data_IF_054639592190
#
_entry.id   IF_054639592190
#
_cell.length_a   1.000
_cell.length_b   1.000
_cell.length_c   1.000
_cell.angle_alpha   90.00
_cell.angle_beta   90.00
_cell.angle_gamma   90.00
#
_symmetry.space_group_name_H-M   'P 1'
#
loop_
_entity.id
_entity.type
_entity.pdbx_description
1 polymer ?
#
# COMPACT_ATOMS: atom_id res chain seq x y z
N UNK A 1 -7.20 38.03 19.84
CA UNK A 1 -7.68 37.01 20.69
C UNK A 1 -6.28 35.75 19.93
N UNK A 2 -5.80 35.32 21.14
CA UNK A 2 -4.52 34.29 20.80
C UNK A 2 -5.18 32.69 19.82
N UNK A 3 -4.66 32.37 19.02
CA UNK A 3 -4.96 31.46 18.41
C UNK A 3 -5.13 30.32 19.53
N UNK A 4 -5.96 28.94 19.21
CA UNK A 4 -6.23 28.09 20.24
C UNK A 4 -5.06 27.42 20.36
N UNK A 5 -4.38 27.04 18.95
CA UNK A 5 -3.45 26.59 19.57
C UNK A 5 -2.24 27.07 19.54
N UNK A 6 -2.01 27.75 19.85
CA UNK A 6 -0.76 28.95 20.46
C UNK A 6 -1.73 28.74 21.87
N UNK A 7 -2.46 28.96 22.60
CA UNK A 7 -2.76 29.05 23.81
C UNK A 7 -2.48 27.55 24.35
N UNK A 8 -2.75 26.40 23.68
CA UNK A 8 -2.11 24.88 24.14
C UNK A 8 -0.47 24.93 24.46
N UNK A 9 0.06 25.33 23.32
CA UNK A 9 1.63 25.48 22.85
C UNK A 9 1.94 26.34 24.46
N UNK A 10 1.47 27.32 24.96
CA UNK A 10 2.22 28.22 25.91
C UNK A 10 1.49 28.00 27.18
N UNK A 11 0.76 27.34 27.62
CA UNK A 11 0.22 27.37 28.91
C UNK A 11 0.12 25.59 29.17
N UNK A 12 1.17 24.93 30.11
CA UNK A 12 1.20 23.71 30.44
C UNK A 12 0.09 22.75 30.83
N UNK A 13 -0.90 23.60 31.83
CA UNK A 13 -2.19 22.77 32.30
C UNK A 13 -2.93 22.56 31.36
N UNK A 14 -3.18 23.28 30.47
CA UNK A 14 -4.26 23.36 28.62
C UNK A 14 -3.54 22.17 27.94
N UNK A 15 -1.75 22.38 28.06
CA UNK A 15 -1.44 21.21 26.96
C UNK A 15 -1.79 19.92 27.53
N UNK A 16 -1.40 19.82 28.94
CA UNK A 16 -1.47 18.48 29.75
C UNK A 16 -3.49 17.81 29.59
N UNK A 17 -4.05 19.40 29.78
CA UNK A 17 -5.78 18.87 29.46
C UNK A 17 -6.43 18.35 28.43
N UNK A 18 -5.85 18.77 26.81
CA UNK A 18 -5.78 18.29 25.84
C UNK A 18 -5.36 17.03 25.83
N UNK A 19 -3.81 17.04 25.98
CA UNK A 19 -2.98 15.58 25.76
C UNK A 19 -4.06 14.28 26.82
N UNK A 20 -4.51 14.66 27.76
CA UNK A 20 -5.25 13.79 28.69
C UNK A 20 -6.52 13.15 27.62
N UNK A 21 -7.28 14.54 27.30
CA UNK A 21 -8.53 14.10 26.18
C UNK A 21 -8.25 13.51 24.98
N UNK A 22 -6.78 13.93 24.18
CA UNK A 22 -6.54 13.34 22.99
C UNK A 22 -6.15 11.71 23.72
N UNK A 23 -5.69 11.07 24.53
CA UNK A 23 -6.01 9.92 24.88
C UNK A 23 -6.68 8.80 25.29
N UNK A 24 -7.99 9.38 25.30
CA UNK A 24 -9.21 9.04 26.06
C UNK A 24 -10.02 9.37 24.52
N UNK A 25 -9.52 9.32 23.37
CA UNK A 25 -10.21 9.68 22.09
C UNK A 25 -8.51 8.57 21.20
N UNK A 26 -7.85 8.25 21.58
CA UNK A 26 -6.72 7.13 20.86
C UNK A 26 -7.80 6.43 19.96
N UNK A 27 -6.88 6.23 18.41
CA UNK A 27 -7.80 5.58 17.52
C UNK A 27 -9.08 6.24 16.80
N UNK A 28 -9.36 7.32 17.25
CA UNK A 28 -10.67 7.72 17.18
C UNK A 28 -10.74 8.99 16.11
N UNK A 29 -11.53 9.00 15.17
CA UNK A 29 -11.58 10.27 14.16
C UNK A 29 -11.23 11.57 15.32
N UNK A 30 -12.33 11.79 16.07
CA UNK A 30 -12.27 13.07 17.02
C UNK A 30 -10.77 13.49 17.46
N UNK A 31 -9.77 12.31 18.02
CA UNK A 31 -8.49 12.98 17.84
C UNK A 31 -7.96 13.38 16.83
N UNK A 32 -7.91 13.15 15.70
CA UNK A 32 -8.00 14.05 14.37
C UNK A 32 -8.22 15.46 14.16
N UNK A 33 -9.00 15.76 14.78
CA UNK A 33 -10.26 16.40 13.98
C UNK A 33 -9.36 17.71 15.39
N UNK A 34 -9.02 17.16 16.56
CA UNK A 34 -8.82 17.85 17.79
C UNK A 34 -7.48 18.49 17.29
N UNK A 35 -6.31 17.27 16.94
CA UNK A 35 -5.17 17.73 16.66
C UNK A 35 -4.89 18.86 15.24
N UNK A 36 -5.83 18.39 14.14
CA UNK A 36 -5.80 19.83 13.15
C UNK A 36 -6.27 20.62 13.56
N UNK A 37 -7.30 20.49 14.07
CA UNK A 37 -7.92 22.14 14.37
C UNK A 37 -6.95 22.93 15.14
N UNK A 38 -5.93 22.22 16.43
CA UNK A 38 -4.92 23.14 17.10
C UNK A 38 -3.51 22.98 16.88
N UNK A 39 -3.89 22.73 15.56
CA UNK A 39 -2.23 22.64 14.83
C UNK A 39 -1.13 21.70 15.78
N UNK A 40 -1.43 21.10 16.44
CA UNK A 40 -0.71 19.98 17.67
C UNK A 40 0.43 19.31 16.50
N UNK A 41 1.68 20.08 16.47
CA UNK A 41 3.02 19.13 15.70
C UNK A 41 3.67 18.23 16.77
N UNK A 42 3.24 18.41 18.38
CA UNK A 42 4.10 17.08 19.12
C UNK A 42 3.14 15.45 19.43
N UNK A 43 2.07 15.76 18.36
CA UNK A 43 1.65 14.81 18.45
C UNK A 43 1.69 13.42 17.15
N UNK A 44 2.64 13.47 16.72
CA UNK A 44 3.13 12.45 16.16
C UNK A 44 2.99 11.33 15.97
N UNK A 45 3.30 10.79 17.33
CA UNK A 45 3.68 9.77 17.63
C UNK A 45 2.16 9.07 17.59
N UNK A 46 1.13 9.44 18.33
CA UNK A 46 -0.28 9.37 18.22
C UNK A 46 -0.84 9.18 17.16
N UNK A 47 -0.61 10.15 16.53
CA UNK A 47 -1.31 9.99 14.84
C UNK A 47 -0.81 8.87 14.09
N UNK A 48 0.25 8.34 14.39
CA UNK A 48 1.00 7.06 14.04
C UNK A 48 0.43 5.85 14.30
N UNK A 49 -0.22 5.47 15.30
CA UNK A 49 -0.95 4.73 15.67
C UNK A 49 -2.19 4.26 14.62
N UNK A 50 -2.79 5.59 14.00
CA UNK A 50 -3.67 5.11 12.53
C UNK A 50 -3.28 4.21 11.58
N UNK A 51 -1.81 3.79 11.39
CA UNK A 51 -1.30 3.14 10.40
C UNK A 51 -1.57 1.82 10.60
N UNK A 52 -2.31 1.25 11.83
CA UNK A 52 -2.48 -0.04 12.36
C UNK A 52 -3.78 -0.79 10.87
N UNK A 53 -3.34 -2.02 10.78
CA UNK A 53 -4.28 -2.76 9.71
C UNK A 53 -5.91 -2.57 9.70
N UNK A 54 -5.61 -2.62 10.95
CA UNK A 54 -7.06 -2.57 12.05
C UNK A 54 -8.05 -1.37 11.57
N UNK A 55 -7.00 -0.06 11.48
CA UNK A 55 -7.65 1.17 11.20
C UNK A 55 -8.22 1.47 9.89
N UNK A 56 -9.34 2.38 10.10
CA UNK A 56 -10.16 2.35 8.81
C UNK A 56 -9.27 3.24 7.61
N UNK A 57 -9.32 2.68 6.66
CA UNK A 57 -8.51 3.11 5.33
C UNK A 57 -9.07 4.83 5.20
N UNK A 58 -9.93 5.42 5.44
CA UNK A 58 -10.26 6.79 5.40
C UNK A 58 -9.65 7.54 6.40
N UNK A 59 -9.26 6.96 7.54
CA UNK A 59 -9.11 7.49 8.69
C UNK A 59 -7.15 7.34 8.56
N UNK A 60 -6.63 6.51 7.94
CA UNK A 60 -5.34 6.46 7.24
C UNK A 60 -4.39 7.44 7.13
N UNK A 61 -5.48 7.71 6.10
CA UNK A 61 -5.60 8.78 5.04
C UNK A 61 -5.87 10.22 5.35
N UNK A 62 -6.55 10.36 6.18
CA UNK A 62 -6.61 11.71 6.88
C UNK A 62 -5.44 11.30 8.28
N UNK A 63 -4.92 11.13 8.94
CA UNK A 63 -3.40 10.70 9.76
C UNK A 63 -2.40 10.76 8.61
N UNK A 64 -2.44 10.46 7.74
CA UNK A 64 -0.81 10.51 6.38
C UNK A 64 -0.99 12.34 5.93
N UNK A 65 -2.55 13.30 5.80
CA UNK A 65 -2.78 13.92 5.30
C UNK A 65 -2.04 14.93 6.58
N UNK A 66 -2.98 15.07 7.80
CA UNK A 66 -2.56 15.89 8.67
C UNK A 66 -0.80 15.69 9.25
N UNK A 67 -0.51 14.78 9.49
CA UNK A 67 0.93 14.43 9.64
C UNK A 67 1.98 15.67 8.20
N UNK A 68 1.48 15.73 7.13
CA UNK A 68 1.67 16.26 6.04
C UNK A 68 1.89 17.65 6.41
N UNK A 69 0.69 17.93 6.80
CA UNK A 69 0.33 19.45 7.21
C UNK A 69 1.25 19.79 7.68
N UNK A 70 1.14 19.54 9.09
CA UNK A 70 2.47 19.66 9.70
C UNK A 70 3.66 19.70 9.88
N UNK A 71 4.00 19.36 8.75
CA UNK A 71 5.56 19.33 8.42
C UNK A 71 6.32 18.22 9.26
N UNK A 72 5.61 16.69 9.57
CA UNK A 72 6.28 15.44 9.89
C UNK A 72 6.56 14.99 8.61
N UNK A 73 7.05 15.17 6.96
CA UNK A 73 7.86 14.91 6.14
C UNK A 73 8.83 13.58 6.64
N UNK A 74 9.58 14.25 7.68
CA UNK A 74 10.87 13.16 7.81
C UNK A 74 10.33 12.09 8.50
N UNK A 75 9.41 12.10 9.90
CA UNK A 75 8.66 11.61 10.33
C UNK A 75 8.61 10.31 9.50
N UNK A 76 7.53 10.76 8.31
CA UNK A 76 6.62 9.81 7.43
C UNK A 76 7.72 8.95 6.73
N UNK A 77 9.08 9.75 5.90
CA UNK A 77 10.08 8.86 5.51
C UNK A 77 11.21 7.87 6.68
N UNK A 78 11.19 8.18 7.61
CA UNK A 78 11.73 7.44 8.43
C UNK A 78 11.15 6.32 8.96
N UNK A 79 9.31 6.37 8.99
CA UNK A 79 8.95 5.21 9.38
C UNK A 79 8.21 4.22 8.10
N UNK A 80 8.72 5.08 6.87
CA UNK A 80 8.24 4.22 5.73
C UNK A 80 9.97 3.49 5.35
N UNK A 81 10.66 3.79 5.98
CA UNK A 81 12.28 2.89 5.79
C UNK A 81 12.64 2.07 6.33
N UNK A 82 11.37 1.61 7.76
CA UNK A 82 11.95 0.45 8.06
C UNK A 82 11.20 -0.77 7.45
N UNK A 83 10.17 -0.64 6.05
CA UNK A 83 9.90 -1.18 5.57
C UNK A 83 8.99 -2.75 5.62
N UNK A 84 7.99 -2.37 7.32
CA UNK A 84 7.40 -3.48 7.76
C UNK A 84 5.76 -2.97 7.53
N UNK A 85 5.13 -3.65 8.25
CA UNK A 85 3.10 -3.75 7.55
C UNK A 85 2.95 -2.74 7.66
N UNK A 86 3.57 -1.84 8.91
CA UNK A 86 3.09 -0.21 8.84
C UNK A 86 3.80 0.57 8.25
N UNK A 87 4.89 0.10 7.82
CA UNK A 87 5.16 1.56 6.03
C UNK A 87 4.90 1.07 5.39
N UNK A 88 4.10 0.04 4.89
CA UNK A 88 3.12 -0.58 3.84
C UNK A 88 1.75 0.43 3.68
N UNK A 89 1.25 0.36 4.95
CA UNK A 89 0.21 0.97 5.13
C UNK A 89 0.45 2.75 4.90
N UNK A 90 1.21 3.24 5.30
CA UNK A 90 1.96 4.52 5.44
C UNK A 90 1.98 5.32 4.11
N UNK A 91 2.59 3.91 2.92
CA UNK A 91 2.78 4.52 1.79
C UNK A 91 1.87 4.56 1.08
N UNK A 92 0.54 3.31 1.42
CA UNK A 92 -0.77 3.69 0.53
C UNK A 92 -1.38 4.65 0.88
N UNK A 93 -1.45 5.11 2.39
CA UNK A 93 -2.11 6.05 2.51
C UNK A 93 -1.71 7.41 2.04
N UNK A 94 -0.28 7.78 1.97
CA UNK A 94 0.21 8.72 1.69
C UNK A 94 -0.13 8.71 -0.55
N UNK A 95 0.00 7.81 -0.76
CA UNK A 95 -0.68 7.56 -2.14
C UNK A 95 -2.15 7.90 -2.53
N UNK A 96 -3.40 7.73 -1.26
CA UNK A 96 -4.13 8.55 -1.21
C UNK A 96 -4.62 9.74 -1.50
N UNK A 97 -3.32 10.52 -0.71
CA UNK A 97 -3.50 11.58 -0.18
C UNK A 97 -3.89 12.61 -1.20
N UNK A 98 -3.07 12.72 -2.67
CA UNK A 98 -3.26 13.12 -3.27
C UNK A 98 -2.69 14.82 -3.54
N UNK A 99 -1.66 15.14 -2.33
CA UNK A 99 -0.53 15.53 -1.84
C UNK A 99 0.61 15.47 -2.86
N UNK A 100 1.31 16.38 -3.44
CA UNK A 100 2.57 16.64 -4.24
C UNK A 100 3.67 16.19 -3.35
N UNK A 101 3.84 15.92 -2.08
CA UNK A 101 4.68 15.96 -1.34
C UNK A 101 5.15 14.26 -1.07
N UNK A 102 3.58 13.62 -1.21
CA UNK A 102 4.21 11.87 -1.72
C UNK A 102 4.27 11.72 -2.86
N UNK A 103 4.52 11.87 -3.37
CA UNK A 103 5.65 11.84 -4.68
C UNK A 103 6.77 11.45 -4.48
N UNK A 104 7.43 12.69 -3.70
CA UNK A 104 8.94 13.12 -3.68
C UNK A 104 9.50 12.05 -2.20
N UNK A 105 8.18 11.78 -1.27
CA UNK A 105 8.50 10.75 -0.25
C UNK A 105 8.65 9.35 -0.96
N UNK A 106 7.63 9.01 -1.78
CA UNK A 106 7.36 7.47 -1.99
C UNK A 106 8.43 7.32 -3.48
N UNK A 107 8.40 7.97 -4.09
CA UNK A 107 9.21 7.05 -5.29
C UNK A 107 10.91 6.84 -5.13
N UNK A 108 11.89 7.19 -4.23
CA UNK A 108 13.04 6.66 -3.62
C UNK A 108 12.38 5.28 -3.43
N UNK A 109 11.59 4.97 -2.58
CA UNK A 109 11.01 3.47 -1.86
C UNK A 109 10.60 2.65 -3.11
N UNK A 110 10.82 2.96 -4.35
CA UNK A 110 9.86 1.65 -5.72
C UNK A 110 11.45 0.92 -5.58
N UNK A 111 12.46 1.62 -5.84
CA UNK A 111 14.19 0.92 -6.20
C UNK A 111 14.97 0.59 -5.14
N UNK A 112 14.25 1.21 -3.85
CA UNK A 112 14.92 0.62 -2.73
C UNK A 112 15.33 -0.71 -2.07
N UNK A 113 15.84 -0.96 -1.60
CA UNK A 113 16.39 -2.50 -0.97
C UNK A 113 15.39 -2.67 0.46
N UNK A 114 14.19 -2.41 0.17
CA UNK A 114 13.15 -3.06 1.13
C UNK A 114 12.50 -3.92 0.91
N UNK A 115 11.37 -4.52 1.42
CA UNK A 115 10.36 -5.33 1.36
C UNK A 115 9.83 -5.45 -0.43
N UNK A 116 9.22 -6.37 -0.92
CA UNK A 116 8.46 -5.93 -2.23
C UNK A 116 7.33 -5.60 -2.35
N UNK A 117 6.73 -5.72 -1.08
CA UNK A 117 5.09 -5.06 -0.85
C UNK A 117 5.16 -3.71 -0.53
N UNK A 118 6.44 -3.14 0.31
CA UNK A 118 6.81 -1.47 -0.08
C UNK A 118 6.59 -1.17 -0.76
N UNK A 119 7.62 -1.73 -1.60
CA UNK A 119 7.87 -1.17 -3.36
C UNK A 119 6.86 -1.41 -4.17
N UNK A 120 5.68 -1.97 -4.34
CA UNK A 120 4.74 -1.73 -4.95
C UNK A 120 3.74 -1.40 -4.65
N UNK A 121 3.85 -0.86 -2.81
CA UNK A 121 2.79 0.09 -2.89
C UNK A 121 2.99 1.45 -2.86
N UNK A 122 4.37 1.42 -3.02
CA UNK A 122 5.09 3.00 -3.61
C UNK A 122 4.69 3.31 -4.86
N UNK A 123 4.99 2.36 -5.54
CA UNK A 123 4.44 2.36 -7.00
C UNK A 123 3.23 2.51 -7.34
N UNK A 124 2.34 1.78 -6.52
CA UNK A 124 0.88 1.88 -6.53
C UNK A 124 0.56 3.72 -6.20
N UNK A 125 0.86 3.79 -5.20
CA UNK A 125 1.24 5.21 -4.45
C UNK A 125 1.28 6.21 -5.81
N UNK A 126 2.16 6.17 -6.05
CA UNK A 126 2.81 6.92 -7.10
C UNK A 126 1.72 7.06 -8.19
N UNK A 127 1.39 5.91 -8.64
CA UNK A 127 0.38 5.91 -9.80
C UNK A 127 -0.98 6.22 -10.36
N UNK A 128 -1.37 7.08 -8.53
CA UNK A 128 -2.79 7.47 -8.45
C UNK A 128 -2.44 9.22 -8.96
N UNK A 129 -1.74 9.54 -9.33
CA UNK A 129 -1.20 11.34 -9.57
C UNK A 129 -0.52 11.15 -10.89
N UNK A 130 -0.88 12.30 -11.38
CA UNK A 130 0.18 12.61 -13.01
C UNK A 130 1.21 13.05 -12.50
N UNK A 131 1.96 13.31 -11.35
CA UNK A 131 3.65 13.93 -11.18
C UNK A 131 3.96 12.22 -10.76
N UNK A 132 3.22 11.88 -10.11
CA UNK A 132 3.90 9.90 -9.65
C UNK A 132 3.64 9.07 -11.02
N UNK A 133 2.73 9.51 -11.87
CA UNK A 133 2.78 8.73 -13.06
C UNK A 133 4.00 8.76 -14.19
N UNK A 134 4.19 10.21 -14.05
CA UNK A 134 5.68 10.77 -14.66
C UNK A 134 6.74 9.76 -13.89
N UNK A 135 6.99 9.74 -12.47
CA UNK A 135 8.10 9.45 -11.71
C UNK A 135 8.20 8.02 -12.42
N UNK A 136 6.99 7.32 -12.73
CA UNK A 136 7.18 5.96 -12.76
C UNK A 136 7.29 5.55 -14.64
N UNK A 137 6.88 6.47 -15.52
CA UNK A 137 7.53 6.33 -16.90
C UNK A 137 8.80 6.26 -16.62
N UNK A 138 9.49 7.65 -15.70
CA UNK A 138 11.39 7.94 -15.63
C UNK A 138 11.66 6.88 -15.36
N UNK A 139 10.90 6.18 -14.06
CA UNK A 139 11.51 4.82 -13.66
C UNK A 139 12.16 3.78 -14.56
N UNK A 140 10.64 3.39 -15.21
CA UNK A 140 10.43 2.56 -16.20
C UNK A 140 11.71 2.85 -17.43
N UNK A 141 11.05 3.56 -17.96
CA UNK A 141 12.45 4.04 -19.29
C UNK A 141 14.17 4.31 -18.86
N UNK A 142 14.49 4.34 -17.70
CA UNK A 142 15.90 4.09 -17.18
C UNK A 142 16.35 2.75 -16.44
N UNK A 143 15.33 2.29 -16.57
CA UNK A 143 15.61 0.54 -16.47
C UNK A 143 15.67 0.06 -14.66
N UNK A 144 15.18 1.08 -14.35
CA UNK A 144 15.29 1.16 -12.74
C UNK A 144 13.85 0.53 -12.14
N UNK A 145 12.88 0.23 -13.05
CA UNK A 145 11.62 -0.17 -12.13
C UNK A 145 11.27 -1.46 -11.94
N UNK A 146 11.81 -2.33 -10.66
CA UNK A 146 11.55 -3.59 -10.27
C UNK A 146 10.76 -4.41 -10.83
N UNK A 147 10.72 -5.67 -11.43
CA UNK A 147 9.83 -6.19 -11.92
C UNK A 147 8.46 -6.52 -11.36
N UNK A 148 8.75 -6.85 -9.98
CA UNK A 148 7.25 -6.99 -9.13
C UNK A 148 6.64 -6.21 -9.08
N UNK A 149 6.55 -4.45 -9.64
CA UNK A 149 6.23 -3.54 -9.65
C UNK A 149 5.59 -3.31 -11.13
N UNK A 150 5.76 -4.06 -12.16
CA UNK A 150 5.04 -3.97 -13.67
C UNK A 150 3.93 -3.95 -13.64
N UNK A 151 3.28 -4.89 -12.62
CA UNK A 151 1.64 -4.90 -12.85
C UNK A 151 0.84 -3.92 -12.13
N UNK A 152 1.56 -3.36 -11.03
CA UNK A 152 0.40 -2.04 -10.80
C UNK A 152 0.94 -0.83 -11.09
N UNK A 153 2.54 -0.86 -12.02
CA UNK A 153 2.59 0.51 -12.58
C UNK A 153 1.77 0.42 -13.96
N UNK A 154 1.87 -0.81 -14.79
CA UNK A 154 0.84 -1.33 -16.09
C UNK A 154 -0.38 -1.18 -15.51
N UNK A 155 -1.45 -0.99 -14.76
CA UNK A 155 -2.74 -0.64 -14.52
C UNK A 155 -2.67 0.45 -14.06
N UNK A 156 -1.64 1.33 -13.38
CA UNK A 156 -2.03 2.98 -13.19
C UNK A 156 -1.67 3.41 -14.19
N UNK A 157 -0.90 3.10 -15.57
CA UNK A 157 -1.01 4.05 -16.48
C UNK A 157 -1.77 3.85 -17.84
N UNK A 158 -2.94 2.78 -17.46
CA UNK A 158 -3.17 2.37 -18.59
C UNK A 158 -4.23 2.85 -19.72
N UNK A 159 -4.91 4.25 -18.69
CA UNK A 159 -5.19 5.13 -19.08
C UNK A 159 -4.89 6.59 -19.17
N UNK A 160 -3.82 6.54 -18.63
CA UNK A 160 -3.08 7.82 -18.30
C UNK A 160 -2.61 8.91 -19.77
N UNK A 161 -2.37 9.78 -19.41
CA UNK A 161 -2.34 11.32 -20.89
C UNK A 161 -0.73 11.10 -20.52
N UNK A 162 -0.13 10.90 -19.56
CA UNK A 162 1.31 11.30 -19.33
C UNK A 162 2.20 10.54 -20.16
N UNK A 163 3.04 11.34 -20.89
CA UNK A 163 3.98 11.04 -22.17
C UNK A 163 4.81 10.04 -21.62
N UNK A 164 4.76 9.02 -22.67
CA UNK A 164 5.25 7.50 -22.64
C UNK A 164 4.44 6.70 -22.27
N UNK A 165 3.47 7.01 -21.24
CA UNK A 165 2.79 5.82 -20.52
C UNK A 165 2.39 4.84 -22.01
N UNK A 166 1.56 5.05 -22.77
CA UNK A 166 0.86 4.26 -23.77
C UNK A 166 2.18 2.86 -23.97
N UNK A 167 3.40 3.71 -24.24
CA UNK A 167 4.78 2.45 -24.56
C UNK A 167 4.96 1.83 -23.40
N UNK A 168 5.09 2.38 -22.00
CA UNK A 168 5.16 1.46 -20.92
C UNK A 168 3.84 0.68 -20.82
N UNK A 169 2.92 0.61 -20.90
CA UNK A 169 1.83 -0.08 -20.95
C UNK A 169 1.70 -1.12 -21.90
N UNK A 170 2.36 -0.81 -23.15
CA UNK A 170 2.35 -1.94 -24.16
C UNK A 170 3.80 -3.08 -23.77
N UNK A 171 4.51 -2.82 -22.98
CA UNK A 171 5.54 -3.59 -22.49
C UNK A 171 5.51 -3.97 -21.18
N UNK A 172 4.80 -3.20 -20.28
CA UNK A 172 4.40 -4.07 -18.80
C UNK A 172 2.98 -4.68 -18.96
N UNK A 173 2.12 -4.85 -20.44
CA UNK A 173 0.77 -5.64 -20.14
C UNK A 173 1.24 -7.20 -19.41
N UNK A 174 0.23 -7.13 -18.68
CA UNK A 174 0.30 -8.89 -18.46
C UNK A 174 0.02 -9.96 -19.82
N UNK A 175 0.54 -11.23 -19.17
CA UNK A 175 0.40 -12.03 -20.35
C UNK A 175 -1.10 -12.37 -21.13
N UNK A 176 -1.53 -12.66 -22.09
CA UNK A 176 -2.82 -12.74 -21.90
C UNK A 176 -3.38 -13.83 -21.43
N UNK A 177 -4.82 -14.00 -21.57
CA UNK A 177 -5.80 -14.79 -20.39
C UNK A 177 -5.04 -16.13 -21.80
N UNK A 178 -5.75 -17.24 -21.10
CA UNK A 178 -5.69 -18.53 -22.19
C UNK A 178 -6.37 -18.83 -23.51
N UNK A 179 -7.07 -17.91 -23.45
CA UNK A 179 -7.55 -17.58 -25.43
C UNK A 179 -6.81 -16.57 -25.56
N UNK A 180 -5.40 -16.27 -25.68
CA UNK A 180 -4.91 -14.99 -26.26
C UNK A 180 -5.42 -13.79 -25.91
N UNK A 181 -6.45 -13.60 -25.55
CA UNK A 181 -6.97 -12.41 -25.24
C UNK A 181 -6.30 -11.30 -24.24
N UNK A 182 -6.41 -10.18 -24.21
CA UNK A 182 -5.79 -9.51 -23.49
C UNK A 182 -6.55 -8.60 -22.03
N UNK A 183 -5.85 -9.42 -20.80
CA UNK A 183 -6.64 -8.72 -19.72
C UNK A 183 -7.38 -8.03 -19.46
N UNK A 184 -8.69 -7.88 -19.13
CA UNK A 184 -9.31 -6.73 -18.93
C UNK A 184 -8.64 -5.76 -17.84
N UNK A 185 -9.32 -4.39 -17.97
CA UNK A 185 -8.75 -3.37 -17.02
C UNK A 185 -9.40 -4.01 -15.64
N UNK A 186 -8.99 -3.23 -14.69
CA UNK A 186 -9.16 -3.90 -13.22
C UNK A 186 -10.68 -3.10 -12.83
N UNK A 187 -11.06 -1.89 -13.53
CA UNK A 187 -12.49 -1.49 -13.46
C UNK A 187 -13.45 -2.49 -14.04
N UNK A 188 -13.40 -3.41 -14.68
CA UNK A 188 -14.04 -4.02 -15.78
C UNK A 188 -14.08 -5.75 -14.40
N UNK A 189 -12.74 -6.38 -14.36
CA UNK A 189 -12.73 -7.68 -13.29
C UNK A 189 -13.75 -7.08 -12.03
N UNK A 190 -13.33 -6.15 -11.25
CA UNK A 190 -14.05 -6.23 -10.34
C UNK A 190 -15.81 -6.30 -10.30
N UNK A 191 -16.38 -5.74 -11.81
CA UNK A 191 -17.26 -5.96 -11.66
C UNK A 191 -17.87 -7.44 -12.30
N UNK A 192 -16.86 -8.19 -12.40
CA UNK A 192 -17.32 -9.43 -13.09
C UNK A 192 -17.41 -10.47 -11.89
N UNK A 193 -18.63 -11.15 -12.51
CA UNK A 193 -19.51 -12.84 -11.39
C UNK A 193 -18.41 -13.71 -11.90
N UNK A 194 -17.90 -14.03 -10.84
CA UNK A 194 -17.03 -15.49 -10.38
C UNK A 194 -17.90 -16.61 -10.11
N UNK A 195 -17.49 -17.64 -10.71
CA UNK A 195 -18.53 -19.09 -11.15
C UNK A 195 -16.91 -19.78 -10.09
N UNK A 196 -17.73 -20.50 -8.66
CA UNK A 196 -17.17 -20.76 -7.53
C UNK A 196 -16.58 -22.60 -8.23
N UNK A 197 -17.47 -23.37 -9.13
CA UNK A 197 -16.78 -24.21 -9.64
C UNK A 197 -15.49 -24.18 -10.12
N UNK A 198 -15.78 -23.18 -11.23
CA UNK A 198 -14.27 -23.07 -12.44
C UNK A 198 -13.17 -21.85 -11.28
N UNK A 199 -13.51 -21.18 -9.86
CA UNK A 199 -12.91 -20.88 -9.15
C UNK A 199 -12.09 -22.03 -8.66
N UNK A 200 -12.71 -22.81 -7.91
CA UNK A 200 -12.04 -24.09 -7.90
C UNK A 200 -11.22 -25.30 -8.35
N UNK A 201 -11.43 -25.24 -9.72
CA UNK A 201 -10.68 -25.80 -11.09
C UNK A 201 -9.16 -24.94 -10.73
N UNK A 202 -9.55 -23.82 -11.09
CA UNK A 202 -7.80 -22.66 -11.15
C UNK A 202 -7.37 -23.18 -9.84
N UNK A 203 -7.74 -23.16 -8.78
CA UNK A 203 -7.24 -22.93 -7.26
C UNK A 203 -5.90 -24.11 -7.43
N UNK A 204 -6.95 -25.47 -7.65
CA UNK A 204 -6.24 -27.19 -7.50
C UNK A 204 -5.15 -27.28 -8.97
N UNK A 205 -5.67 -26.26 -9.94
CA UNK A 205 -5.28 -26.87 -11.00
C UNK A 205 -4.10 -25.50 -11.91
N UNK A 206 -4.96 -24.84 -12.84
CA UNK A 206 -4.17 -24.21 -13.76
C UNK A 206 -3.32 -23.07 -12.75
N UNK A 207 -4.23 -22.40 -11.85
CA UNK A 207 -3.93 -21.12 -11.45
C UNK A 207 -2.54 -21.90 -9.97
N UNK A 208 -2.25 -23.17 -9.40
CA UNK A 208 -1.36 -23.39 -8.53
C UNK A 208 -1.11 -23.51 -7.59
N UNK A 209 -2.15 -22.48 -7.20
CA UNK A 209 -2.46 -21.66 -5.76
C UNK A 209 -2.01 -22.99 -4.59
N UNK A 210 -2.89 -24.01 -4.76
CA UNK A 210 -2.89 -25.06 -3.80
C UNK A 210 -1.97 -25.48 -3.10
N UNK A 211 -0.43 -25.19 -3.92
CA UNK A 211 0.67 -25.47 -3.63
C UNK A 211 1.02 -24.95 -2.80
N UNK A 212 0.72 -23.88 -2.53
CA UNK A 212 1.42 -23.06 -1.30
C UNK A 212 -0.08 -22.85 -0.16
N UNK A 213 -1.14 -22.68 -0.45
CA UNK A 213 -2.60 -22.68 -0.23
C UNK A 213 -3.20 -23.43 0.69
N UNK A 214 -3.59 -23.32 1.46
CA UNK A 214 -4.82 -23.89 1.69
C UNK A 214 -6.44 -23.31 1.95
N UNK A 215 -7.34 -24.08 1.41
CA UNK A 215 -8.90 -23.62 1.54
C UNK A 215 -9.44 -24.96 1.83
N UNK A 216 -10.83 -24.88 2.98
CA UNK A 216 -11.01 -25.77 3.87
C UNK A 216 -10.64 -27.13 3.99
N UNK A 217 -9.59 -26.83 4.39
CA UNK A 217 -8.66 -28.27 4.79
C UNK A 217 -7.46 -29.05 3.40
N UNK A 218 -8.43 -28.10 2.18
CA UNK A 218 -7.91 -29.10 1.10
C UNK A 218 -6.54 -27.86 0.27
N UNK A 219 -4.89 -28.77 0.36
CA UNK A 219 -3.84 -27.62 -0.28
C UNK A 219 -2.61 -28.07 0.88
N UNK A 220 -1.48 -27.14 0.40
CA UNK A 220 -0.58 -26.93 1.16
C UNK A 220 -0.55 -25.80 2.38
N UNK A 221 0.16 -26.13 3.13
CA UNK A 221 0.28 -25.13 4.61
C UNK A 221 2.06 -24.65 4.53
N UNK A 222 2.72 -23.92 3.13
CA UNK A 222 3.63 -23.15 3.02
C UNK A 222 2.68 -21.67 3.08
N UNK A 223 1.97 -20.88 2.60
CA UNK A 223 1.49 -19.57 2.78
C UNK A 223 0.02 -20.05 3.37
N UNK A 224 -0.40 -18.56 3.85
CA UNK A 224 -1.71 -18.84 4.75
C UNK A 224 -2.72 -19.47 4.47
N UNK A 225 -3.40 -19.96 4.85
CA UNK A 225 -4.66 -20.64 4.92
C UNK A 225 -6.42 -19.05 4.22
N UNK A 226 -6.16 -19.59 2.99
CA UNK A 226 -7.11 -19.02 2.37
C UNK A 226 -8.74 -19.67 2.61
N UNK A 227 -9.35 -19.89 3.89
CA UNK A 227 -10.36 -20.36 3.82
C UNK A 227 -11.76 -19.49 4.02
N UNK A 228 -11.02 -18.14 4.46
CA UNK A 228 -12.26 -17.16 5.07
C UNK A 228 -11.22 -15.56 3.97
N UNK A 229 -10.59 -15.55 2.82
CA UNK A 229 -9.95 -14.66 2.61
C UNK A 229 -11.06 -14.12 1.59
N UNK A 230 -11.97 -14.10 1.10
CA UNK A 230 -13.40 -13.54 0.63
C UNK A 230 -14.11 -12.99 1.25
N UNK A 231 -14.18 -12.95 2.97
CA UNK A 231 -14.60 -12.16 3.97
C UNK A 231 -13.25 -11.25 4.02
N UNK A 232 -12.65 -11.32 3.90
CA UNK A 232 -11.41 -10.38 4.80
C UNK A 232 -10.79 -9.12 3.35
N UNK A 233 -10.60 -9.36 2.50
CA UNK A 233 -10.25 -8.65 1.07
C UNK A 233 -11.40 -8.00 0.17
N UNK A 234 -11.45 -7.09 0.00
CA UNK A 234 -12.23 -6.01 -1.11
C UNK A 234 -12.12 -7.36 -2.25
N UNK A 235 -12.96 -6.60 -3.29
CA UNK A 235 -12.72 -7.68 -5.00
C UNK A 235 -11.49 -6.90 -5.41
N UNK A 236 -11.37 -5.99 -5.19
CA UNK A 236 -10.09 -5.02 -5.96
C UNK A 236 -8.49 -5.65 -5.30
N UNK A 237 -8.53 -6.12 -4.00
CA UNK A 237 -7.69 -6.58 -3.16
C UNK A 237 -7.12 -8.14 -3.72
N UNK A 238 -8.47 -8.64 -3.68
CA UNK A 238 -8.33 -10.11 -4.18
C UNK A 238 -7.92 -10.32 -5.47
N UNK A 239 -7.84 -9.53 -7.12
CA UNK A 239 -7.49 -9.08 -8.04
C UNK A 239 -6.46 -9.12 -7.75
N UNK A 240 -5.78 -8.19 -7.57
CA UNK A 240 -4.48 -7.20 -6.99
C UNK A 240 -3.81 -8.72 -6.58
N UNK A 241 -3.97 -9.42 -5.40
CA UNK A 241 -3.51 -10.14 -4.47
C UNK A 241 -3.35 -12.04 -5.80
N UNK A 242 -4.39 -12.16 -6.56
CA UNK A 242 -4.24 -13.45 -7.57
C UNK A 242 -3.30 -12.42 -9.17
N UNK A 243 -3.36 -11.08 -9.54
CA UNK A 243 -2.64 -11.04 -10.39
C UNK A 243 -1.01 -10.57 -10.21
N UNK A 244 -0.83 -9.90 -9.01
CA UNK A 244 0.79 -9.51 -8.38
C UNK A 244 0.13 -10.11 -6.73
N UNK A 245 1.01 -11.68 -6.78
CA UNK A 245 0.83 -12.39 -5.74
C UNK A 245 1.50 -12.02 -4.51
N UNK A 246 2.90 -11.40 -5.06
CA UNK A 246 4.16 -10.71 -4.32
C UNK A 246 3.60 -9.14 -3.56
N UNK A 247 2.30 -8.64 -4.11
CA UNK A 247 1.92 -7.29 -3.58
C UNK A 247 1.57 -7.22 -2.32
N UNK A 248 1.35 -8.50 -1.48
CA UNK A 248 1.00 -8.54 -0.21
C UNK A 248 1.56 -10.07 0.66
N UNK A 249 2.85 -10.04 1.44
CA UNK A 249 2.60 -11.36 1.70
C UNK A 249 1.96 -11.25 3.25
N UNK A 250 1.57 -12.36 3.59
CA UNK A 250 0.97 -12.62 4.65
C UNK A 250 1.64 -12.68 6.60
N UNK A 251 1.31 -12.31 7.37
CA UNK A 251 2.27 -12.10 8.18
C UNK A 251 2.77 -13.63 8.87
N UNK A 252 4.01 -13.76 9.26
CA UNK A 252 4.75 -15.09 9.37
C UNK A 252 4.98 -15.79 8.12
N UNK A 253 4.25 -15.56 7.03
CA UNK A 253 4.86 -16.22 5.77
C UNK A 253 6.05 -15.46 4.91
N UNK A 254 6.73 -14.81 5.48
CA UNK A 254 8.37 -14.37 4.73
C UNK A 254 9.07 -14.98 4.13
N UNK A 255 9.64 -15.28 3.50
CA UNK A 255 10.59 -16.26 2.77
C UNK A 255 11.65 -15.56 2.68
N UNK A 256 12.51 -16.14 3.58
CA UNK A 256 13.93 -16.03 3.30
C UNK A 256 14.88 -17.12 2.56
N UNK A 257 15.51 -16.95 1.90
CA UNK A 257 16.41 -17.55 1.09
C UNK A 257 17.63 -17.34 1.62
N UNK A 258 18.25 -18.58 1.89
CA UNK A 258 19.78 -18.41 2.79
C UNK A 258 20.74 -18.26 1.28
N UNK A 259 21.20 -17.67 0.86
CA UNK A 259 22.56 -17.73 0.11
C UNK A 259 24.26 -18.08 0.68
N UNK A 260 24.30 -19.21 0.62
CA UNK A 260 25.73 -19.64 0.95
C UNK A 260 26.82 -18.85 0.56
N UNK A 261 28.28 -18.55 0.89
CA UNK A 261 29.63 -17.99 0.42
C UNK A 261 29.63 -18.48 -0.50
N UNK A 262 29.79 -19.63 -1.35
CA UNK A 262 29.69 -20.33 -2.38
C UNK A 262 28.46 -20.24 -3.57
N UNK A 263 27.50 -19.34 -3.47
CA UNK A 263 26.35 -18.74 -4.57
C UNK A 263 25.22 -19.91 -4.33
N UNK A 264 25.33 -21.11 -3.53
CA UNK A 264 24.34 -21.61 -3.49
C UNK A 264 23.08 -20.89 -2.33
N UNK A 265 21.72 -20.81 -3.02
CA UNK A 265 20.56 -20.41 -2.72
C UNK A 265 19.42 -21.78 -2.09
N UNK A 266 19.83 -21.99 -0.60
CA UNK A 266 18.64 -22.86 -0.23
C UNK A 266 16.95 -22.11 0.33
#
# INVERSE_FOLDING_TARGET
MKDAGTLVRSNEDVHQAVDRYLDSKRGQRELLDVVSTLGLRDQTNRLAEFFNEETDVSLQVEAARLLLSLGQEDYLRDRISVGDRVAVSVANALGMTNDRRSVSILTPYVTADVPASLRIAAAGGLGRTRPGQQSLVSLYRSEKLPRECGYVVYNSLLNSSVDHAKEVVARLAPPPTTGGEALPPMRKLVRMRGDRKSGKVTFHGKGTCSKCHKVHGEGKDIGPDLSEIGSKLSREAMYTAILNPNAGISHNYEQYGVVTADGLVL
#
